data_IF_901116496118
#
_entry.id   IF_901116496118
#
_cell.length_a   1.000
_cell.length_b   1.000
_cell.length_c   1.000
_cell.angle_alpha   90.00
_cell.angle_beta   90.00
_cell.angle_gamma   90.00
#
_symmetry.space_group_name_H-M   'P 1'
#
loop_
_entity.id
_entity.type
_entity.pdbx_description
1 polymer ?
#
# COMPACT_ATOMS: atom_id res chain seq x y z
N UNK A 1 0.64 11.40 5.16
CA UNK A 1 0.10 9.67 4.82
C UNK A 1 1.12 9.00 4.25
N UNK A 2 1.17 7.45 4.97
CA UNK A 2 2.21 6.15 4.61
C UNK A 2 1.12 4.96 4.07
N UNK A 3 0.54 4.97 2.93
CA UNK A 3 -0.13 3.99 2.56
C UNK A 3 1.02 3.08 1.69
N UNK A 4 0.49 1.41 2.38
CA UNK A 4 1.02 0.57 1.62
C UNK A 4 -0.51 -0.37 0.97
N UNK A 5 -0.06 -1.05 -0.07
CA UNK A 5 -1.67 -1.89 -0.42
C UNK A 5 -0.99 -2.85 -0.65
N UNK A 6 -1.41 -4.19 -0.19
CA UNK A 6 -1.10 -6.19 0.03
C UNK A 6 -2.23 -6.68 -0.33
N UNK A 7 -1.55 -7.55 -0.49
CA UNK A 7 -2.39 -8.68 -1.60
C UNK A 7 -2.70 -9.48 -0.49
N UNK A 8 -4.35 -9.76 -0.18
CA UNK A 8 -4.46 -10.63 1.40
C UNK A 8 -4.27 -12.08 0.79
N UNK A 9 -4.07 -12.30 -0.91
CA UNK A 9 -4.31 -13.76 -0.90
C UNK A 9 -2.77 -14.19 -1.56
N UNK A 10 -1.72 -13.40 -1.57
CA UNK A 10 -0.09 -13.60 -1.42
C UNK A 10 0.01 -13.19 -0.21
N UNK A 11 -0.07 -12.06 0.63
CA UNK A 11 0.82 -11.06 1.83
C UNK A 11 1.49 -10.07 1.12
N UNK A 12 1.91 -10.28 -0.33
CA UNK A 12 2.91 -9.32 -1.34
C UNK A 12 2.41 -8.00 -1.02
N UNK A 13 3.44 -7.27 -1.12
CA UNK A 13 3.15 -5.51 -1.35
C UNK A 13 2.99 -5.32 -2.61
N UNK A 14 2.59 -4.37 -2.96
CA UNK A 14 2.91 -3.42 -4.68
C UNK A 14 3.13 -2.70 -4.11
N UNK A 15 4.73 -2.09 -4.97
CA UNK A 15 5.17 -1.73 -5.19
C UNK A 15 5.44 -0.77 -6.14
N UNK A 16 5.18 0.71 -6.37
CA UNK A 16 5.51 1.35 -7.04
C UNK A 16 7.23 1.67 -7.50
N UNK A 17 6.69 1.90 -8.97
CA UNK A 17 8.82 1.64 -9.85
C UNK A 17 9.22 3.41 -9.43
N UNK A 18 10.07 3.35 -8.19
CA UNK A 18 10.95 4.38 -7.88
C UNK A 18 11.67 5.15 -9.06
N UNK A 19 12.03 4.27 -10.19
CA UNK A 19 12.66 4.68 -11.21
C UNK A 19 11.96 4.93 -12.79
N UNK A 20 10.91 4.61 -12.45
CA UNK A 20 9.88 4.56 -13.63
C UNK A 20 9.69 3.60 -14.36
N UNK A 21 9.84 3.05 -13.99
CA UNK A 21 9.41 0.93 -14.50
C UNK A 21 8.00 0.75 -13.80
N UNK A 22 7.58 -0.55 -14.20
CA UNK A 22 6.39 -0.65 -14.18
C UNK A 22 6.08 -1.03 -12.61
N UNK A 23 5.09 -0.71 -11.99
CA UNK A 23 4.82 -1.54 -10.58
C UNK A 23 5.30 -2.52 -9.86
N UNK A 24 5.81 -3.35 -9.01
CA UNK A 24 5.96 -4.69 -8.73
C UNK A 24 5.50 -5.52 -7.65
N UNK A 25 4.90 -6.08 -7.42
CA UNK A 25 4.28 -7.34 -6.44
C UNK A 25 6.09 -7.72 -5.50
N UNK A 26 6.14 -7.58 -4.23
CA UNK A 26 7.33 -7.78 -3.78
C UNK A 26 6.89 -8.29 -2.79
N UNK A 27 7.63 -9.45 -1.94
CA UNK A 27 7.44 -10.12 -0.41
C UNK A 27 7.77 -9.22 0.64
N UNK A 28 9.28 -8.44 0.22
CA UNK A 28 9.92 -7.59 1.36
C UNK A 28 10.16 -6.06 1.02
N UNK A 29 9.24 -4.88 1.48
CA UNK A 29 9.15 -4.27 1.79
C UNK A 29 10.75 -3.17 1.82
N UNK A 30 11.49 -4.42 2.67
CA UNK A 30 13.22 -3.65 3.03
C UNK A 30 13.63 -4.09 1.85
N UNK A 31 13.95 -5.08 0.73
CA UNK A 31 14.42 -5.32 -0.45
C UNK A 31 14.14 -4.55 -1.45
N UNK A 32 13.22 -4.46 -1.55
CA UNK A 32 12.27 -3.35 -2.55
C UNK A 32 12.54 -1.58 -2.18
N UNK A 33 13.54 -1.26 -1.33
CA UNK A 33 13.22 0.39 -1.24
C UNK A 33 12.08 0.91 -0.32
N UNK A 34 10.93 -0.02 -0.05
CA UNK A 34 9.99 0.70 0.41
C UNK A 34 8.41 0.03 -0.46
N UNK A 35 7.72 1.34 -0.13
CA UNK A 35 6.82 0.77 -0.85
C UNK A 35 4.98 1.73 -0.57
N UNK A 36 5.78 2.66 -0.13
CA UNK A 36 4.71 4.04 -0.04
C UNK A 36 4.61 4.82 -0.76
N UNK A 37 3.10 5.16 -0.77
CA UNK A 37 2.42 5.36 -1.29
C UNK A 37 2.13 6.71 -0.54
N UNK A 38 1.89 7.62 -1.15
CA UNK A 38 1.57 9.44 -0.53
C UNK A 38 0.06 9.98 -0.26
N UNK A 39 -0.96 9.59 -1.26
CA UNK A 39 -1.97 10.05 -1.68
C UNK A 39 -3.32 8.40 -2.27
N UNK A 40 -4.58 8.85 -1.98
CA UNK A 40 -5.77 8.11 -2.25
C UNK A 40 -5.79 7.86 -3.63
N UNK A 41 -5.33 9.04 -4.46
CA UNK A 41 -5.67 9.04 -5.90
C UNK A 41 -4.35 8.03 -6.85
N UNK A 42 -3.26 7.97 -6.30
CA UNK A 42 -2.48 7.39 -6.52
C UNK A 42 -2.37 5.68 -6.37
N UNK A 43 -3.18 5.42 -5.09
CA UNK A 43 -3.50 4.22 -4.94
C UNK A 43 -4.73 3.99 -5.46
N UNK A 44 -5.76 4.14 -5.87
CA UNK A 44 -6.35 3.94 -7.10
C UNK A 44 -6.10 3.73 -7.99
N UNK A 45 -5.59 4.98 -8.51
CA UNK A 45 -4.56 4.15 -10.13
C UNK A 45 -4.01 3.04 -9.81
N UNK A 46 -3.05 2.66 -9.00
CA UNK A 46 -2.63 1.48 -8.63
C UNK A 46 -3.43 0.48 -8.29
N UNK A 47 -4.71 0.20 -7.89
CA UNK A 47 -5.24 -0.66 -7.48
C UNK A 47 -5.75 -0.95 -8.95
N UNK A 48 -6.39 -0.30 -9.27
CA UNK A 48 -6.72 -0.18 -10.72
C UNK A 48 -6.33 -1.16 -12.29
N UNK A 49 -5.09 -0.34 -12.32
CA UNK A 49 -4.48 -0.49 -13.10
C UNK A 49 -3.48 -2.06 -12.93
N UNK A 50 -3.35 -2.06 -11.37
CA UNK A 50 -1.85 -4.04 -11.17
C UNK A 50 -2.82 -4.38 -10.42
N UNK A 51 -3.85 -4.46 -9.98
CA UNK A 51 -4.28 -5.53 -9.04
C UNK A 51 -5.85 -6.40 -9.47
N UNK A 52 -5.81 -7.38 -9.61
CA UNK A 52 -7.10 -8.67 -9.82
C UNK A 52 -8.05 -8.68 -8.86
N UNK A 53 -8.67 -9.17 -9.21
CA UNK A 53 -9.99 -9.29 -8.13
C UNK A 53 -9.62 -10.26 -6.81
N UNK A 54 -9.17 -11.56 -7.74
CA UNK A 54 -8.41 -12.40 -6.81
C UNK A 54 -7.45 -12.27 -6.01
N UNK A 55 -6.41 -10.67 -5.77
CA UNK A 55 -5.32 -10.11 -4.63
C UNK A 55 -6.55 -9.99 -3.70
N UNK A 56 -7.70 -9.58 -3.76
CA UNK A 56 -8.09 -8.95 -2.39
C UNK A 56 -7.20 -7.69 -1.89
N UNK A 57 -6.65 -6.47 -2.84
CA UNK A 57 -5.98 -5.32 -2.53
C UNK A 57 -6.20 -5.10 -1.27
N UNK A 58 -5.87 -4.57 -0.31
CA UNK A 58 -6.19 -4.19 1.37
C UNK A 58 -5.26 -2.89 1.25
N UNK A 59 -5.95 -1.56 1.54
CA UNK A 59 -4.89 -0.65 2.27
C UNK A 59 -4.50 -0.52 3.64
N UNK A 60 -3.22 0.10 3.77
CA UNK A 60 -2.60 0.00 5.01
C UNK A 60 -2.02 1.28 5.33
N UNK A 61 -2.83 1.86 6.19
CA UNK A 61 -2.37 3.31 6.61
C UNK A 61 -1.10 3.17 7.33
N UNK A 62 -0.01 3.34 7.25
CA UNK A 62 1.37 3.63 8.46
C UNK A 62 1.18 4.93 9.91
N UNK A 63 0.45 5.60 9.20
CA UNK A 63 0.15 6.99 9.96
C UNK A 63 -0.93 6.57 10.95
N UNK A 64 -2.06 5.02 10.87
CA UNK A 64 -3.25 5.10 11.56
C UNK A 64 -2.95 3.48 11.41
N UNK A 65 -2.38 3.12 12.54
CA UNK A 65 -2.38 1.57 12.74
C UNK A 65 -3.24 0.36 13.76
N UNK A 66 -4.45 1.77 13.67
CA UNK A 66 -5.74 1.15 14.34
C UNK A 66 -5.77 0.94 15.86
N UNK A 67 -4.63 2.07 16.34
CA UNK A 67 -4.61 2.21 18.00
C UNK A 67 -5.73 3.22 18.46
N UNK A 68 -5.55 3.00 19.55
CA UNK A 68 -7.20 4.76 20.38
C UNK A 68 -5.91 5.48 20.09
N UNK A 69 -4.65 5.94 20.41
CA UNK A 69 -3.94 6.98 19.57
C UNK A 69 -4.03 7.37 18.53
N UNK A 70 -4.24 6.68 17.81
CA UNK A 70 -4.13 7.12 16.42
C UNK A 70 -5.75 8.02 15.84
N UNK A 71 -7.10 7.49 16.85
CA UNK A 71 -7.95 7.68 16.56
C UNK A 71 -8.70 9.05 17.68
N UNK A 72 -8.03 9.25 18.73
CA UNK A 72 -7.84 10.31 19.61
C UNK A 72 -7.70 11.87 19.50
N UNK A 73 -8.25 12.23 18.18
CA UNK A 73 -8.43 13.49 18.19
C UNK A 73 -9.88 14.03 17.90
N UNK A 74 -10.92 14.03 19.21
CA UNK A 74 -12.05 14.46 19.24
C UNK A 74 -12.51 14.97 20.42
N UNK A 75 -11.96 15.93 21.09
CA UNK A 75 -12.47 17.15 22.10
C UNK A 75 -12.80 18.64 21.39
#
# INVERSE_FOLDING_TARGET
MRLLIQSKTTGKFLCPALDGGEPVWVQSLREAGGGVVSDLEAVNQLVEDNCDFEDMPQLIDLDRLGTPRDYAKGT
#
